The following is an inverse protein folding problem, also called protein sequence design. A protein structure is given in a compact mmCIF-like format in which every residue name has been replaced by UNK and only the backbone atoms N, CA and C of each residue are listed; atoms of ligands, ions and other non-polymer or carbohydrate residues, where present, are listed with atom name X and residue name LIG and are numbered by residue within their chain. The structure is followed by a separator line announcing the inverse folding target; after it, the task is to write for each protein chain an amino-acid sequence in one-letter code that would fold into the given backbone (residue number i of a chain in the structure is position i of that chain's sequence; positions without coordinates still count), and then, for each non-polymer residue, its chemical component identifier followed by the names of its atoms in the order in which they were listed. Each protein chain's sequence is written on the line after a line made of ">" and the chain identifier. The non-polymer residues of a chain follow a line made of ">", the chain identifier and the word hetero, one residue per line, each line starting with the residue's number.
data_IF_681704770517
#
_entry.id   IF_681704770517
#
_cell.length_a   1.000
_cell.length_b   1.000
_cell.length_c   1.000
_cell.angle_alpha   90.00
_cell.angle_beta   90.00
_cell.angle_gamma   90.00
#
_symmetry.space_group_name_H-M   'P 1'
#
loop_
_entity.id
_entity.type
_entity.pdbx_description
1 polymer ?
#
# COMPACT_ATOMS: atom_id res chain seq x y z
N UNK A 1 -27.07 -12.83 10.04
CA UNK A 1 -26.30 -13.79 11.45
C UNK A 1 -25.35 -12.77 11.63
N UNK A 2 -25.33 -12.66 13.04
CA UNK A 2 -23.96 -11.28 13.46
C UNK A 2 -22.54 -12.12 13.76
N UNK A 3 -21.67 -11.43 13.09
CA UNK A 3 -20.28 -11.87 13.54
C UNK A 3 -20.08 -10.94 14.75
N UNK A 4 -19.83 -11.02 15.55
CA UNK A 4 -19.99 -10.50 16.99
C UNK A 4 -18.57 -9.62 17.09
N UNK A 5 -18.66 -8.54 17.29
CA UNK A 5 -17.59 -7.96 17.68
C UNK A 5 -16.80 -8.43 19.33
N UNK A 6 -15.91 -8.82 18.79
CA UNK A 6 -15.30 -9.02 20.49
C UNK A 6 -14.76 -7.76 21.13
N UNK A 7 -15.58 -7.55 22.06
CA UNK A 7 -15.45 -6.94 23.49
C UNK A 7 -14.30 -7.51 24.14
N UNK A 8 -12.99 -7.65 24.13
CA UNK A 8 -12.33 -8.39 25.21
C UNK A 8 -10.48 -7.59 25.48
N UNK A 9 -10.36 -7.47 26.62
CA UNK A 9 -9.28 -6.75 27.00
C UNK A 9 -7.97 -6.32 25.87
N UNK A 10 -7.38 -4.93 26.39
CA UNK A 10 -6.23 -4.55 26.40
C UNK A 10 -4.96 -5.38 26.74
N UNK A 11 -4.66 -6.19 26.15
CA UNK A 11 -3.20 -6.67 26.01
C UNK A 11 -2.72 -5.44 25.13
N UNK A 12 -1.48 -4.84 26.10
CA UNK A 12 -0.55 -4.02 25.25
C UNK A 12 -0.19 -4.43 24.16
N UNK A 13 -0.52 -3.67 22.63
CA UNK A 13 0.13 -3.97 21.42
C UNK A 13 1.40 -4.07 21.62
N UNK A 14 2.05 -5.16 22.29
CA UNK A 14 3.75 -5.11 22.39
C UNK A 14 4.58 -6.38 21.58
N UNK A 15 3.79 -7.30 20.87
CA UNK A 15 4.30 -8.10 20.04
C UNK A 15 4.02 -8.04 18.69
N UNK A 16 4.91 -7.70 17.71
CA UNK A 16 5.10 -7.35 16.37
C UNK A 16 4.72 -6.10 15.52
N UNK A 17 5.20 -5.50 15.85
CA UNK A 17 5.74 -3.90 15.36
C UNK A 17 6.84 -4.00 14.80
N UNK A 18 7.39 -5.44 14.23
CA UNK A 18 8.89 -5.53 13.41
C UNK A 18 8.18 -4.29 12.41
N UNK A 19 8.55 -3.26 12.07
CA UNK A 19 8.49 -2.71 10.78
C UNK A 19 9.61 -3.77 9.64
N UNK A 20 9.28 -4.26 9.19
CA UNK A 20 10.47 -5.40 7.99
C UNK A 20 11.16 -4.41 7.29
N UNK A 21 12.45 -3.54 7.81
CA UNK A 21 12.74 -2.69 6.71
C UNK A 21 13.53 -3.52 6.07
N UNK A 22 13.02 -2.67 4.99
CA UNK A 22 14.46 -3.41 3.70
C UNK A 22 15.29 -2.38 3.08
N UNK A 23 16.19 -2.39 2.60
CA UNK A 23 17.28 -1.51 1.88
C UNK A 23 16.65 -1.57 0.63
N UNK A 24 16.06 0.06 0.40
CA UNK A 24 15.54 0.72 -1.13
C UNK A 24 16.41 0.54 -1.73
N UNK A 25 17.94 -0.20 -1.71
CA UNK A 25 18.50 -0.10 -2.82
C UNK A 25 18.88 -1.52 -3.50
N UNK A 26 18.93 -2.30 -2.79
CA UNK A 26 19.21 -3.45 -2.60
C UNK A 26 18.35 -4.83 -2.09
N UNK A 27 17.31 -3.95 -1.91
CA UNK A 27 16.07 -5.75 -1.30
C UNK A 27 16.52 -6.12 -0.09
N UNK A 28 17.66 -6.49 0.32
CA UNK A 28 18.08 -7.15 1.98
C UNK A 28 17.32 -6.77 3.24
N UNK A 29 16.35 -7.69 3.59
CA UNK A 29 16.01 -6.91 5.17
C UNK A 29 16.55 -6.93 6.03
N UNK A 30 16.42 -6.29 7.15
CA UNK A 30 16.94 -6.41 8.36
C UNK A 30 18.14 -7.10 8.83
N UNK A 31 17.06 -8.42 8.56
CA UNK A 31 17.99 -9.77 9.50
C UNK A 31 19.31 -9.77 8.71
N UNK A 32 18.88 -9.70 6.91
CA UNK A 32 20.16 -9.86 5.90
C UNK A 32 21.34 -8.88 6.73
N UNK A 33 20.90 -7.35 7.39
CA UNK A 33 22.18 -6.79 7.20
C UNK A 33 22.67 -6.42 9.13
N UNK A 34 23.83 -7.43 9.04
CA UNK A 34 24.08 -7.70 10.50
C UNK A 34 24.63 -5.99 11.42
N UNK A 35 24.91 -5.02 10.23
CA UNK A 35 25.09 -3.58 11.01
C UNK A 35 24.16 -3.05 11.31
N UNK A 36 22.57 -3.44 11.17
CA UNK A 36 21.72 -2.52 11.60
C UNK A 36 21.17 -1.80 10.41
N UNK A 37 20.13 -1.38 9.55
CA UNK A 37 19.62 -0.66 8.89
C UNK A 37 19.89 0.94 9.06
N UNK A 38 20.14 1.39 8.02
CA UNK A 38 20.66 2.62 8.45
C UNK A 38 19.42 4.13 7.45
N UNK A 39 18.22 4.40 8.30
CA UNK A 39 17.41 5.51 7.56
C UNK A 39 17.90 6.90 6.81
N UNK A 40 17.53 7.03 6.02
CA UNK A 40 17.42 8.98 5.37
C UNK A 40 17.60 9.78 6.40
N UNK A 41 18.73 10.06 6.62
CA UNK A 41 19.03 11.38 7.48
C UNK A 41 18.29 12.51 7.06
N UNK A 42 17.50 12.76 6.14
CA UNK A 42 16.45 14.24 5.64
C UNK A 42 15.38 13.82 6.07
N UNK A 43 14.67 12.30 5.17
CA UNK A 43 13.24 11.96 5.85
C UNK A 43 12.90 11.09 6.63
N UNK A 44 13.61 10.44 7.43
CA UNK A 44 13.81 8.85 7.87
C UNK A 44 13.21 8.00 7.67
N UNK A 45 12.61 8.31 6.69
CA UNK A 45 11.40 7.04 5.92
C UNK A 45 12.10 6.06 4.94
N UNK A 46 13.10 6.09 4.45
CA UNK A 46 13.80 5.16 3.51
C UNK A 46 14.97 4.63 4.38
N UNK A 47 15.18 3.20 4.41
CA UNK A 47 16.11 2.53 4.81
C UNK A 47 16.89 1.78 4.04
N UNK A 48 18.37 1.75 4.23
CA UNK A 48 19.53 1.78 3.96
C UNK A 48 20.22 0.54 4.28
N UNK A 49 21.03 -0.44 3.59
CA UNK A 49 22.32 -1.41 3.73
C UNK A 49 23.35 -0.20 4.61
N UNK A 50 23.64 1.05 4.39
CA UNK A 50 24.88 1.91 4.15
C UNK A 50 24.90 3.04 3.01
N UNK A 51 25.74 3.86 3.72
CA UNK A 51 25.70 5.14 2.67
C UNK A 51 25.88 4.58 1.04
N UNK A 52 26.44 3.97 0.80
CA UNK A 52 26.58 3.48 -0.62
C UNK A 52 25.53 2.58 -1.46
N UNK A 53 24.47 2.37 -0.62
CA UNK A 53 23.21 1.73 -0.61
C UNK A 53 22.27 3.28 -0.62
N UNK A 54 22.67 4.23 -0.10
CA UNK A 54 21.45 5.72 -0.47
C UNK A 54 22.00 6.42 -1.45
N UNK A 55 23.42 6.48 -1.36
CA UNK A 55 24.19 6.90 -2.36
C UNK A 55 23.42 6.65 -4.10
N UNK A 56 23.35 5.21 -4.23
CA UNK A 56 23.45 4.11 -5.46
C UNK A 56 21.52 4.69 -5.68
N UNK A 57 20.82 4.80 -4.43
CA UNK A 57 19.40 4.77 -4.54
C UNK A 57 18.86 6.40 -5.07
N UNK A 58 19.71 7.40 -4.48
CA UNK A 58 19.25 8.37 -4.25
C UNK A 58 18.79 9.34 -5.62
N UNK A 59 19.17 9.21 -6.80
CA UNK A 59 18.56 9.53 -8.40
C UNK A 59 17.27 9.10 -8.27
N UNK A 60 17.31 8.04 -7.35
CA UNK A 60 15.21 7.74 -7.70
C UNK A 60 14.72 8.36 -6.22
N UNK A 61 15.46 8.26 -5.32
CA UNK A 61 14.66 8.60 -3.80
C UNK A 61 14.68 10.25 -3.79
N UNK A 62 15.16 11.08 -4.45
CA UNK A 62 15.77 12.39 -4.45
C UNK A 62 14.46 13.27 -4.19
N UNK A 63 13.29 12.85 -5.53
CA UNK A 63 12.08 13.98 -5.58
C UNK A 63 11.07 13.59 -4.08
N UNK A 64 11.30 11.98 -3.72
CA UNK A 64 10.39 11.33 -3.23
C UNK A 64 10.57 11.93 -1.45
N UNK A 65 12.25 12.05 -1.19
CA UNK A 65 12.89 12.55 0.27
C UNK A 65 12.55 13.90 0.13
N UNK A 66 12.35 14.88 -0.52
CA UNK A 66 12.13 16.66 -0.93
C UNK A 66 10.64 16.39 -0.24
N UNK A 67 9.43 15.85 -1.23
CA UNK A 67 8.40 15.62 -1.01
C UNK A 67 7.85 15.12 0.62
N UNK A 68 8.23 14.35 1.03
CA UNK A 68 8.16 13.64 2.21
C UNK A 68 9.21 14.56 3.67
N UNK A 69 9.98 15.62 3.57
CA UNK A 69 10.18 16.87 4.06
C UNK A 69 9.44 17.97 4.15
N UNK A 70 9.19 18.57 3.01
CA UNK A 70 8.07 19.70 2.90
C UNK A 70 7.02 19.56 3.24
N UNK A 71 6.32 18.24 2.98
CA UNK A 71 4.82 17.79 3.78
C UNK A 71 5.13 17.15 4.50
N UNK A 72 4.16 16.48 5.88
CA UNK A 72 4.92 15.53 6.55
C UNK A 72 4.08 14.45 5.74
N UNK A 73 4.73 13.30 5.62
CA UNK A 73 3.77 12.24 5.03
C UNK A 73 2.74 11.96 5.43
N UNK A 74 1.02 11.80 4.62
CA UNK A 74 0.53 11.24 4.86
C UNK A 74 0.39 10.31 6.27
N UNK A 75 -0.75 10.72 7.26
CA UNK A 75 -0.66 9.25 8.56
C UNK A 75 -0.60 8.05 7.75
N UNK A 76 -1.26 7.88 6.83
CA UNK A 76 -1.54 6.27 5.92
C UNK A 76 0.25 5.81 5.68
N UNK A 77 0.88 6.94 5.68
CA UNK A 77 2.57 6.50 4.65
C UNK A 77 3.09 4.84 5.61
N UNK A 78 2.93 5.36 6.73
CA UNK A 78 3.11 3.48 7.49
C UNK A 78 2.52 2.48 7.15
N UNK A 79 1.77 2.81 6.57
CA UNK A 79 0.93 1.47 6.05
C UNK A 79 1.31 1.05 4.28
N UNK A 80 2.01 1.80 3.99
CA UNK A 80 2.33 1.64 2.63
C UNK A 80 3.34 0.58 2.30
N UNK A 81 3.74 -0.06 3.56
CA UNK A 81 4.51 -1.51 2.90
C UNK A 81 3.92 -2.60 2.94
N UNK A 82 4.36 -3.25 2.01
CA UNK A 82 3.91 -4.85 2.31
C UNK A 82 4.52 -6.04 2.55
N UNK A 83 4.32 -6.78 3.13
CA UNK A 83 5.00 -8.31 3.40
C UNK A 83 5.89 -8.74 1.58
N UNK A 84 5.18 -8.84 0.88
CA UNK A 84 5.75 -9.11 -0.32
C UNK A 84 6.79 -7.92 -0.77
N UNK A 85 7.42 -6.73 0.13
CA UNK A 85 8.01 -5.76 -0.25
C UNK A 85 8.23 -4.92 -1.17
N UNK A 86 6.45 -5.07 -2.29
CA UNK A 86 5.80 -3.79 -2.56
C UNK A 86 5.60 -2.75 -1.84
N UNK A 87 5.32 -1.44 -2.18
CA UNK A 87 5.21 -0.13 -1.83
C UNK A 87 4.10 0.09 -2.31
N UNK A 88 2.62 0.59 -1.84
CA UNK A 88 1.95 1.39 -2.06
C UNK A 88 2.80 2.33 -2.24
N UNK A 89 1.98 3.21 -3.47
CA UNK A 89 2.71 4.66 -3.77
C UNK A 89 1.56 5.34 -3.72
N UNK A 90 0.19 5.39 -3.73
CA UNK A 90 -1.21 5.69 -3.98
C UNK A 90 -1.40 6.19 -1.90
N UNK A 91 -1.97 7.14 -2.38
CA UNK A 91 -2.94 7.48 -1.40
C UNK A 91 -3.76 6.38 -0.89
N UNK A 92 -3.97 6.54 0.48
CA UNK A 92 -5.03 5.44 1.12
C UNK A 92 -6.53 6.78 1.08
N UNK A 93 -7.52 6.01 0.60
CA UNK A 93 -8.62 6.66 0.53
C UNK A 93 -9.65 5.92 0.72
N UNK A 94 -10.69 6.59 1.59
CA UNK A 94 -11.63 6.08 2.27
C UNK A 94 -13.20 5.81 0.79
N UNK A 95 -13.41 4.92 1.11
CA UNK A 95 -14.63 4.23 0.20
C UNK A 95 -15.85 4.65 0.58
N UNK A 96 -16.48 5.60 -0.11
CA UNK A 96 -17.44 6.66 0.82
C UNK A 96 -18.88 6.47 -0.81
N UNK A 97 -18.77 5.87 -1.52
CA UNK A 97 -19.33 5.19 -2.37
C UNK A 97 -20.04 4.00 -2.32
N UNK A 98 -21.38 3.44 -3.19
CA UNK A 98 -21.93 1.89 -3.40
C UNK A 98 -21.53 1.35 -4.42
N UNK A 99 -21.51 0.42 -4.43
CA UNK A 99 -20.78 -0.80 -5.16
C UNK A 99 -21.81 -1.77 -5.20
N UNK A 100 -23.33 -1.91 -6.06
CA UNK A 100 -23.83 -2.73 -6.30
C UNK A 100 -23.38 -4.26 -6.29
N UNK A 101 -23.05 -4.30 -6.93
CA UNK A 101 -22.16 -5.83 -7.84
C UNK A 101 -21.58 -6.59 -6.54
N UNK A 102 -21.20 -5.51 -5.50
CA UNK A 102 -20.88 -6.18 -4.35
C UNK A 102 -21.86 -6.73 -2.89
N UNK A 103 -22.66 -5.23 -3.63
CA UNK A 103 -23.93 -5.27 -2.15
C UNK A 103 -23.49 -4.32 -1.42
N UNK A 104 -21.95 -3.55 -1.39
CA UNK A 104 -21.32 -2.37 -0.27
C UNK A 104 -21.63 -1.54 -0.78
N UNK A 105 -21.20 -0.66 0.41
CA UNK A 105 -21.49 0.81 0.70
C UNK A 105 -20.58 1.34 1.24
N UNK A 106 -20.61 3.01 1.96
CA UNK A 106 -19.93 3.66 2.71
C UNK A 106 -18.96 2.41 3.85
N UNK A 107 -17.48 3.19 3.45
CA UNK A 107 -17.10 2.21 4.11
C UNK A 107 -16.27 0.73 3.78
N UNK A 108 -17.14 0.11 2.64
CA UNK A 108 -16.98 -1.05 2.27
C UNK A 108 -17.76 -2.17 3.29
N UNK A 109 -18.47 -1.86 3.61
CA UNK A 109 -19.61 -2.57 4.87
C UNK A 109 -20.66 -3.13 4.08
N UNK A 110 -21.19 -4.34 3.79
CA UNK A 110 -22.44 -3.75 3.61
C UNK A 110 -23.47 -3.00 3.62
N UNK A 111 -24.31 -2.98 2.27
CA UNK A 111 -25.05 -1.51 2.09
C UNK A 111 -25.96 -1.08 2.99
N UNK A 112 -26.60 -2.24 3.64
CA UNK A 112 -27.83 -2.04 4.90
C UNK A 112 -26.74 -1.42 6.41
N UNK A 113 -25.73 -1.56 6.18
CA UNK A 113 -24.55 -1.13 7.50
C UNK A 113 -24.07 0.23 7.01
N UNK A 114 -24.36 0.89 6.40
CA UNK A 114 -23.58 1.61 5.77
C UNK A 114 -23.73 2.84 6.46
N UNK A 115 -24.89 3.12 6.62
CA UNK A 115 -25.48 4.76 7.10
C UNK A 115 -25.01 4.08 8.91
N UNK A 116 -24.92 3.25 9.73
CA UNK A 116 -24.48 2.89 10.95
C UNK A 116 -22.89 3.15 10.93
N UNK A 117 -22.21 2.67 10.18
CA UNK A 117 -20.36 2.74 9.93
C UNK A 117 -20.66 4.09 9.90
N UNK A 118 -20.96 4.99 9.00
CA UNK A 118 -21.23 6.61 8.70
C UNK A 118 -21.12 6.97 10.06
N UNK A 119 -22.20 7.06 10.54
CA UNK A 119 -22.82 7.17 11.80
C UNK A 119 -21.47 7.16 13.30
N UNK A 120 -20.42 5.63 12.79
CA UNK A 120 -20.00 5.94 14.15
C UNK A 120 -18.83 6.64 13.37
N UNK A 121 -18.28 6.49 12.37
CA UNK A 121 -16.73 7.55 11.75
C UNK A 121 -17.13 8.93 12.00
N UNK A 122 -18.29 9.48 12.32
CA UNK A 122 -18.78 10.52 12.19
C UNK A 122 -18.63 10.99 13.67
N UNK A 123 -19.09 10.36 14.82
CA UNK A 123 -19.44 10.51 16.09
C UNK A 123 -18.62 10.42 17.01
N UNK A 124 -17.96 8.36 17.54
CA UNK A 124 -16.63 8.54 17.82
C UNK A 124 -15.27 8.26 17.54
N UNK A 125 -14.97 7.87 16.21
CA UNK A 125 -13.72 9.21 15.48
C UNK A 125 -13.69 10.13 15.47
N UNK A 126 -14.66 10.92 15.57
CA UNK A 126 -14.59 12.44 15.04
C UNK A 126 -14.59 12.92 13.53
N UNK A 127 -14.88 11.84 12.54
CA UNK A 127 -13.76 12.20 11.39
C UNK A 127 -12.43 12.05 10.93
N UNK A 128 -12.00 11.44 12.13
CA UNK A 128 -10.63 10.86 11.87
C UNK A 128 -10.44 9.60 11.16
N UNK A 129 -9.69 10.11 9.73
CA UNK A 129 -9.58 9.04 9.01
C UNK A 129 -8.37 7.69 9.83
N UNK A 130 -7.31 8.62 10.45
CA UNK A 130 -6.33 7.49 10.73
C UNK A 130 -6.82 6.79 11.97
N UNK A 131 -7.74 7.16 12.91
CA UNK A 131 -7.77 6.08 13.51
C UNK A 131 -9.18 5.36 13.20
N UNK A 132 -10.11 5.53 12.31
CA UNK A 132 -10.95 4.42 11.63
C UNK A 132 -10.51 3.97 11.13
N UNK A 133 -9.27 3.76 10.08
CA UNK A 133 -8.51 3.04 9.52
C UNK A 133 -7.83 1.87 10.19
N UNK A 134 -7.53 2.41 11.35
CA UNK A 134 -6.55 1.48 12.69
C UNK A 134 -8.15 0.45 12.92
N UNK A 135 -9.44 0.53 13.28
CA UNK A 135 -10.56 -0.10 13.50
C UNK A 135 -11.28 -0.78 12.21
N UNK A 136 -10.79 -0.04 11.33
CA UNK A 136 -11.56 -0.68 9.99
C UNK A 136 -11.14 -0.42 8.60
N UNK A 137 -9.54 -1.24 8.27
CA UNK A 137 -9.07 -1.19 7.48
C UNK A 137 -9.39 -1.06 5.72
N UNK A 138 -10.44 -2.37 6.17
CA UNK A 138 -10.99 -2.40 4.60
C UNK A 138 -12.13 -1.55 3.96
N UNK A 139 -12.15 -0.44 4.66
CA UNK A 139 -13.09 1.06 4.15
C UNK A 139 -12.34 1.62 3.41
N UNK A 140 -11.34 1.46 3.12
CA UNK A 140 -10.01 2.30 2.34
C UNK A 140 -10.09 1.41 0.84
N UNK A 141 -9.06 2.47 0.16
CA UNK A 141 -8.67 1.47 -0.79
C UNK A 141 -6.95 2.26 -1.34
N UNK A 142 -6.14 1.37 -1.98
CA UNK A 142 -4.84 1.92 -1.83
C UNK A 142 -4.95 2.46 -3.53
N UNK A 143 -5.24 3.75 -3.71
CA UNK A 143 -5.10 4.78 -5.17
C UNK A 143 -4.46 4.45 -6.30
N UNK A 144 -2.99 3.45 -5.74
CA UNK A 144 -2.07 3.14 -7.01
C UNK A 144 -2.38 1.99 -7.36
N UNK A 145 -3.27 1.04 -6.84
CA UNK A 145 -3.12 -0.28 -7.30
C UNK A 145 -5.04 -0.68 -7.36
N UNK A 146 -5.76 0.15 -6.77
CA UNK A 146 -7.00 -0.08 -5.91
C UNK A 146 -7.30 -1.61 -5.19
N UNK A 147 -6.26 -1.96 -4.65
CA UNK A 147 -6.52 -2.98 -3.79
C UNK A 147 -7.17 -2.00 -2.43
N UNK A 148 -7.96 -3.37 -1.30
CA UNK A 148 -8.58 -2.57 -0.22
C UNK A 148 -6.89 -2.21 0.78
N UNK A 149 -7.84 -1.64 1.88
CA UNK A 149 -6.74 -0.86 2.68
C UNK A 149 -5.90 -2.05 3.45
N UNK A 150 -6.83 -2.72 4.05
CA UNK A 150 -6.19 -3.95 4.60
C UNK A 150 -5.62 -4.89 3.63
N UNK A 151 -5.42 -4.69 2.65
CA UNK A 151 -4.16 -5.59 1.31
C UNK A 151 -3.08 -5.11 1.88
N UNK A 152 -1.95 -5.89 2.54
CA UNK A 152 -0.89 -6.31 2.64
C UNK A 152 0.13 -6.79 1.47
N UNK A 153 -0.20 -7.35 0.88
CA UNK A 153 0.46 -8.25 -0.35
C UNK A 153 -0.26 -7.73 -1.71
N UNK A 154 0.60 -7.92 -3.21
CA UNK A 154 0.43 -7.96 -4.09
C UNK A 154 -0.04 -6.89 -5.07
N UNK A 155 0.67 -5.77 -4.40
CA UNK A 155 0.62 -4.48 -5.02
C UNK A 155 1.38 -4.40 -6.43
N UNK A 156 0.65 -3.83 -7.61
CA UNK A 156 1.18 -4.13 -8.92
C UNK A 156 0.97 -3.01 -9.22
N UNK A 157 1.90 -2.78 -9.76
CA UNK A 157 1.98 -1.59 -10.51
C UNK A 157 2.21 -1.60 -12.26
N UNK A 158 1.66 -1.67 -12.64
CA UNK A 158 2.11 -2.03 -14.39
C UNK A 158 2.45 -1.05 -14.79
N UNK A 159 3.02 -0.46 -14.53
CA UNK A 159 4.14 0.67 -15.47
C UNK A 159 4.54 2.24 -14.81
N UNK A 160 3.26 2.27 -13.95
CA UNK A 160 3.66 3.29 -12.86
C UNK A 160 4.28 3.76 -11.45
N UNK A 161 4.67 2.05 -11.53
CA UNK A 161 5.62 2.15 -9.79
C UNK A 161 7.19 2.59 -9.90
N UNK A 162 7.51 2.96 -8.73
CA UNK A 162 9.46 3.29 -8.69
C UNK A 162 10.15 1.66 -9.58
N UNK A 163 9.62 0.85 -8.92
CA UNK A 163 10.12 -0.93 -9.58
C UNK A 163 9.65 -1.47 -10.78
N UNK A 164 9.93 -2.00 -11.46
CA UNK A 164 9.22 -2.90 -12.40
C UNK A 164 8.61 -3.88 -12.02
N UNK A 165 7.05 -3.88 -13.07
CA UNK A 165 6.65 -4.52 -12.29
C UNK A 165 6.87 -6.14 -12.73
N UNK A 166 6.62 -6.91 -11.59
CA UNK A 166 7.03 -8.52 -11.75
C UNK A 166 5.96 -9.45 -11.92
N UNK A 167 4.91 -9.00 -12.55
CA UNK A 167 4.15 -9.98 -12.93
C UNK A 167 4.50 -10.39 -14.21
N UNK A 168 3.40 -11.92 -14.25
CA UNK A 168 3.72 -12.52 -15.89
C UNK A 168 3.13 -11.86 -16.55
N UNK A 169 2.28 -11.13 -17.29
CA UNK A 169 2.06 -10.15 -18.20
C UNK A 169 2.88 -9.36 -18.33
N UNK A 170 3.46 -8.40 -17.51
CA UNK A 170 4.49 -7.59 -17.98
C UNK A 170 5.60 -7.74 -18.29
N UNK A 171 6.22 -9.44 -17.73
CA UNK A 171 7.38 -9.78 -17.84
C UNK A 171 7.16 -10.51 -19.14
N UNK A 172 6.11 -10.74 -19.57
CA UNK A 172 5.64 -11.61 -21.00
C UNK A 172 5.30 -10.30 -22.27
N UNK A 173 5.42 -9.20 -21.72
CA UNK A 173 5.07 -7.84 -22.21
C UNK A 173 4.18 -7.96 -22.94
N UNK A 174 2.30 -8.38 -22.14
CA UNK A 174 1.45 -8.52 -22.39
C UNK A 174 0.53 -7.22 -21.86
N UNK A 175 -0.68 -6.73 -21.73
CA UNK A 175 -1.21 -6.03 -21.38
C UNK A 175 -2.29 -6.93 -19.90
N UNK A 176 -2.57 -6.67 -18.90
CA UNK A 176 -3.60 -7.40 -18.54
C UNK A 176 -4.49 -8.12 -19.28
N UNK A 177 -5.71 -9.18 -19.29
CA UNK A 177 -6.72 -9.44 -19.95
C UNK A 177 -7.90 -8.49 -19.15
N UNK A 178 -9.14 -8.52 -20.22
CA UNK A 178 -9.93 -7.51 -19.54
C UNK A 178 -10.64 -8.11 -18.59
N UNK A 179 -10.71 -9.67 -18.01
CA UNK A 179 -11.38 -10.08 -16.91
C UNK A 179 -10.61 -9.46 -15.86
N UNK A 180 -9.19 -8.98 -15.85
CA UNK A 180 -8.59 -8.35 -14.77
C UNK A 180 -9.00 -7.02 -14.37
N UNK A 181 -8.78 -6.63 -15.85
CA UNK A 181 -8.56 -4.80 -15.86
C UNK A 181 -9.91 -4.55 -15.36
N UNK A 182 -10.79 -5.13 -16.01
CA UNK A 182 -12.47 -4.72 -15.57
C UNK A 182 -12.91 -4.99 -14.86
N UNK A 183 -12.08 -5.82 -13.81
CA UNK A 183 -13.10 -6.11 -12.84
C UNK A 183 -13.11 -4.93 -11.89
N UNK A 184 -14.75 -5.13 -11.78
CA UNK A 184 -15.54 -3.67 -11.12
C UNK A 184 -15.90 -4.44 -9.63
N UNK A 185 -15.03 -3.54 -8.87
CA UNK A 185 -14.97 -3.68 -7.08
C UNK A 185 -15.87 -2.36 -6.31
N UNK A 186 -16.11 -2.18 -5.11
CA UNK A 186 -15.40 -0.86 -4.72
C UNK A 186 -14.24 -0.08 -4.64
N UNK A 187 -13.61 -0.70 -4.25
CA UNK A 187 -11.61 -0.31 -4.37
C UNK A 187 -11.57 0.25 -6.13
N UNK A 188 -11.71 -0.45 -7.05
CA UNK A 188 -11.29 0.13 -8.30
C UNK A 188 -12.44 1.06 -8.72
N UNK A 189 -13.76 1.43 -8.39
CA UNK A 189 -14.49 2.55 -9.03
C UNK A 189 -13.93 3.35 -8.72
N UNK A 190 -13.71 3.86 -10.18
CA UNK A 190 -13.38 5.85 -10.43
C UNK A 190 -11.76 6.18 -10.63
N UNK A 191 -10.94 4.42 -10.82
CA UNK A 191 -9.38 4.65 -10.54
C UNK A 191 -9.29 4.41 -12.14
N UNK A 192 -8.13 5.13 -12.94
CA UNK A 192 -7.65 4.75 -13.85
C UNK A 192 -6.41 4.60 -13.65
N UNK A 193 -6.59 2.85 -13.51
CA UNK A 193 -5.13 2.11 -13.30
C UNK A 193 -4.04 2.02 -15.09
N UNK A 194 -3.13 1.51 -14.57
CA UNK A 194 -2.80 1.49 -16.14
C UNK A 194 -2.78 -0.15 -16.39
N UNK A 195 -2.80 -0.48 -17.25
CA UNK A 195 -2.85 -1.85 -17.93
C UNK A 195 -1.92 -2.69 -18.02
N UNK A 196 -0.74 -2.38 -18.37
CA UNK A 196 0.69 -3.10 -18.31
C UNK A 196 0.48 -2.78 -20.13
N UNK A 197 2.21 -3.87 -20.65
CA UNK A 197 2.85 -4.15 -19.52
C UNK A 197 3.78 -2.78 -19.23
N UNK A 198 4.35 -3.42 -18.13
CA UNK A 198 5.60 -2.19 -17.85
C UNK A 198 6.72 -2.78 -18.52
N UNK A 199 7.27 -1.91 -19.33
CA UNK A 199 8.73 -1.97 -20.28
C UNK A 199 9.45 -2.17 -19.81
N UNK A 200 9.99 -1.70 -18.53
CA UNK A 200 11.05 -2.28 -17.75
C UNK A 200 11.05 -3.86 -17.24
N UNK A 201 10.10 -4.05 -17.26
CA UNK A 201 9.88 -5.92 -17.05
C UNK A 201 10.05 -6.84 -17.87
N UNK A 202 11.07 -6.11 -18.95
CA UNK A 202 11.28 -6.91 -20.02
C UNK A 202 12.66 -7.12 -20.02
N UNK A 203 13.46 -6.13 -19.43
CA UNK A 203 15.01 -6.06 -19.10
C UNK A 203 15.61 -6.78 -18.42
N UNK A 204 15.09 -7.64 -17.57
CA UNK A 204 15.31 -8.55 -16.18
C UNK A 204 15.82 -9.56 -16.87
N UNK A 205 15.84 -9.83 -17.93
CA UNK A 205 15.91 -11.10 -18.49
C UNK A 205 18.25 -11.53 -19.19
N UNK A 206 18.85 -10.89 -18.63
CA UNK A 206 20.28 -10.82 -18.24
C UNK A 206 20.75 -11.77 -18.10
N UNK A 207 21.51 -12.77 -18.60
CA UNK A 207 22.14 -13.75 -17.40
C UNK A 207 22.68 -13.46 -16.54
N UNK A 208 22.85 -14.07 -14.85
CA UNK A 208 23.47 -13.88 -13.71
C UNK A 208 24.82 -13.66 -13.95
N UNK A 209 25.35 -12.83 -13.68
CA UNK A 209 26.60 -12.83 -13.22
C UNK A 209 27.18 -14.10 -12.36
#
# INVERSE_FOLDING_TARGET
>A
MWRRALSGNSLPCLLLTVTMRHCQACGKSEEDVTAGMQACSRCHVASYCGATCQQRHWKKHKQACKDMTETPPPWYYVHSWNMDRSQHEGRLEMITWDCPKEGTGWGHCFKEESDDLKRKFETEFKGSEEKFYEYWPQGFRWTCCGTEGDMNYGCDHHGTGIYACTCDYCRGGKALPDRIYNKQSAARMGLSLPRGPDPRSRVSMGPPL
#
